data_IF_148983611429
#
_entry.id   IF_148983611429
#
_cell.length_a   1.000
_cell.length_b   1.000
_cell.length_c   1.000
_cell.angle_alpha   90.00
_cell.angle_beta   90.00
_cell.angle_gamma   90.00
#
_symmetry.space_group_name_H-M   'P 1'
#
loop_
_entity.id
_entity.type
_entity.pdbx_description
1 polymer ?
#
# COMPACT_ATOMS: atom_id res chain seq x y z
N UNK A 1 -12.75 13.39 0.27
CA UNK A 1 -11.38 12.76 0.62
C UNK A 1 -10.60 13.05 1.84
N UNK A 2 -10.09 12.04 2.68
CA UNK A 2 -9.54 11.95 3.88
C UNK A 2 -7.61 12.63 3.17
N UNK A 3 -7.49 13.27 4.14
CA UNK A 3 -6.67 14.46 4.27
C UNK A 3 -5.38 13.12 4.16
N UNK A 4 -4.13 13.27 3.50
CA UNK A 4 -2.85 12.35 3.33
C UNK A 4 -1.70 13.05 4.52
N UNK A 5 -1.47 12.56 5.17
CA UNK A 5 -0.27 12.63 6.12
C UNK A 5 1.13 12.25 5.36
N UNK A 6 2.36 12.35 5.81
CA UNK A 6 3.66 12.16 5.18
C UNK A 6 4.33 12.70 3.81
N UNK A 7 3.59 13.77 3.23
CA UNK A 7 3.94 14.44 2.17
C UNK A 7 2.72 14.25 0.70
N UNK A 8 2.96 15.32 0.13
CA UNK A 8 2.39 15.84 -0.82
C UNK A 8 2.01 14.56 -2.24
N UNK A 9 2.73 14.44 -2.61
CA UNK A 9 2.76 13.14 -3.44
C UNK A 9 2.60 12.00 -3.48
N UNK A 10 2.50 11.14 -4.22
CA UNK A 10 2.18 9.27 -4.12
C UNK A 10 2.50 9.15 -5.34
N UNK A 11 3.64 10.00 -6.57
CA UNK A 11 3.92 9.28 -7.80
C UNK A 11 5.29 9.87 -7.71
N UNK A 12 6.40 9.39 -8.52
CA UNK A 12 7.41 9.87 -9.06
C UNK A 12 7.48 9.42 -10.31
N UNK A 13 8.28 9.69 -11.77
CA UNK A 13 8.78 9.29 -12.82
C UNK A 13 10.28 9.00 -12.44
N UNK A 14 10.74 9.16 -11.63
CA UNK A 14 11.94 9.01 -10.83
C UNK A 14 13.41 9.23 -11.41
N UNK A 15 12.98 10.46 -12.37
CA UNK A 15 14.09 10.84 -12.84
C UNK A 15 14.89 11.70 -12.05
N UNK A 16 16.58 12.31 -12.40
CA UNK A 16 17.43 13.06 -11.57
C UNK A 16 16.49 14.45 -11.60
N UNK A 17 15.63 14.75 -12.24
CA UNK A 17 15.07 15.88 -11.76
C UNK A 17 13.40 15.43 -12.21
N UNK A 18 12.65 15.23 -10.64
CA UNK A 18 11.98 14.19 -10.83
C UNK A 18 10.09 14.81 -11.23
N UNK A 19 9.29 14.63 -11.70
CA UNK A 19 8.25 14.59 -12.03
C UNK A 19 7.31 14.44 -10.52
N UNK A 20 6.27 14.96 -9.78
CA UNK A 20 6.09 14.55 -8.29
C UNK A 20 4.30 14.57 -8.76
N UNK A 21 3.46 13.44 -8.77
CA UNK A 21 2.03 13.83 -8.82
C UNK A 21 1.22 13.42 -7.71
N UNK A 22 0.21 13.84 -7.48
CA UNK A 22 -0.72 13.38 -7.10
C UNK A 22 -1.81 12.54 -7.27
N UNK A 23 -1.43 11.17 -7.77
CA UNK A 23 -2.78 10.26 -8.31
C UNK A 23 -3.20 9.26 -7.61
N UNK A 24 -2.81 9.03 -6.25
CA UNK A 24 -3.71 8.37 -5.31
C UNK A 24 -4.36 8.96 -4.41
N UNK A 25 -5.39 8.38 -4.08
CA UNK A 25 -6.49 9.15 -3.08
C UNK A 25 -7.44 8.40 -2.65
N UNK A 26 -7.89 8.24 -1.04
CA UNK A 26 -8.78 7.58 -0.40
C UNK A 26 -10.21 8.41 -0.64
N UNK A 27 -11.14 7.72 -0.68
CA UNK A 27 -12.60 7.86 -0.73
C UNK A 27 -13.43 7.61 -0.47
N UNK A 28 -14.17 8.02 0.27
CA UNK A 28 -15.61 7.45 1.67
C UNK A 28 -16.91 7.85 1.07
N UNK A 29 -17.96 7.14 2.00
CA UNK A 29 -19.08 7.87 1.64
C UNK A 29 -19.01 8.63 3.24
N UNK A 30 -20.18 9.14 3.69
CA UNK A 30 -20.42 10.18 4.94
C UNK A 30 -20.67 8.66 5.68
N UNK A 31 -21.76 7.94 5.58
CA UNK A 31 -21.95 7.47 6.61
C UNK A 31 -20.57 5.73 6.69
N UNK A 32 -20.13 5.83 5.99
CA UNK A 32 -18.36 5.12 6.35
C UNK A 32 -17.79 6.12 7.30
N UNK A 33 -17.77 7.59 6.86
CA UNK A 33 -16.91 8.46 7.93
C UNK A 33 -17.42 8.69 9.30
N UNK A 34 -18.78 8.52 9.45
CA UNK A 34 -19.90 8.38 10.88
C UNK A 34 -18.68 6.96 11.79
N UNK A 35 -18.74 5.99 10.67
CA UNK A 35 -18.30 4.94 11.34
C UNK A 35 -17.18 4.44 12.16
N UNK A 36 -16.16 5.69 11.27
CA UNK A 36 -14.62 5.71 11.32
C UNK A 36 -14.33 7.07 11.84
N UNK A 37 -14.80 7.71 12.54
CA UNK A 37 -14.45 9.24 13.11
C UNK A 37 -12.89 9.33 13.32
N UNK A 38 -12.02 8.53 13.98
CA UNK A 38 -10.44 8.57 13.68
C UNK A 38 -9.47 8.08 12.14
N UNK A 39 -10.29 8.31 11.54
CA UNK A 39 -9.18 7.42 9.58
C UNK A 39 -8.54 8.32 9.60
N UNK A 40 -7.59 7.69 9.48
CA UNK A 40 -6.26 8.60 9.26
C UNK A 40 -5.44 7.74 8.17
N UNK A 41 -4.87 8.76 6.66
CA UNK A 41 -4.08 8.17 5.91
C UNK A 41 -2.82 8.70 6.03
N UNK A 42 -1.93 7.75 6.28
CA UNK A 42 -0.24 8.19 5.68
C UNK A 42 -0.13 7.54 4.71
N UNK A 43 0.91 7.87 3.95
CA UNK A 43 1.98 7.89 3.07
C UNK A 43 2.54 6.94 3.35
N UNK A 44 3.26 5.52 3.10
CA UNK A 44 4.52 5.07 3.34
C UNK A 44 5.93 5.22 2.48
N UNK A 45 7.08 4.82 3.04
CA UNK A 45 8.06 5.43 1.82
C UNK A 45 7.92 4.14 1.07
N UNK A 46 8.62 4.49 -0.69
CA UNK A 46 8.67 3.60 -1.34
C UNK A 46 9.70 3.27 -1.95
N UNK A 47 9.89 1.90 -1.71
CA UNK A 47 11.19 1.21 -2.30
C UNK A 47 11.41 1.20 -3.74
N UNK A 48 10.90 0.20 -4.23
CA UNK A 48 11.09 -0.06 -5.61
C UNK A 48 9.85 0.50 -6.55
N UNK A 49 8.68 0.51 -6.00
CA UNK A 49 7.86 1.23 -7.06
C UNK A 49 7.96 2.49 -7.41
N UNK A 50 7.22 2.95 -8.30
CA UNK A 50 6.89 4.80 -8.72
C UNK A 50 5.80 5.16 -8.00
N UNK A 51 5.03 4.41 -7.68
CA UNK A 51 3.80 5.32 -6.56
C UNK A 51 4.35 4.96 -4.75
N UNK A 52 3.63 5.69 -4.25
CA UNK A 52 3.76 5.49 -3.05
C UNK A 52 2.74 4.71 -2.16
N UNK A 53 2.57 3.46 -1.33
CA UNK A 53 1.72 2.91 -0.79
C UNK A 53 1.17 4.07 0.29
N UNK A 54 -0.06 3.85 0.33
CA UNK A 54 -1.03 4.49 1.12
C UNK A 54 -1.88 3.75 2.19
N UNK A 55 -1.45 3.96 3.56
CA UNK A 55 -2.26 3.15 4.64
C UNK A 55 -3.17 4.09 5.45
N UNK A 56 -4.29 3.25 5.26
CA UNK A 56 -5.55 3.57 6.06
C UNK A 56 -5.69 2.87 7.37
N UNK A 57 -5.53 4.13 8.28
CA UNK A 57 -5.84 3.47 9.13
C UNK A 57 -6.97 4.00 10.39
N UNK A 58 -8.01 2.91 10.60
CA UNK A 58 -9.53 3.49 11.06
C UNK A 58 -9.35 3.52 12.39
N UNK A 59 -8.09 3.81 13.10
CA UNK A 59 -8.06 3.93 14.78
C UNK A 59 -8.32 3.43 15.68
N UNK A 60 -9.38 2.03 14.99
CA UNK A 60 -9.82 1.03 15.76
C UNK A 60 -8.74 -0.49 16.23
N UNK A 61 -8.30 0.05 17.91
CA UNK A 61 -7.66 -0.79 18.39
C UNK A 61 -8.30 -2.12 18.28
N UNK A 62 -8.58 -3.24 17.23
CA UNK A 62 -9.18 -4.18 17.66
C UNK A 62 -8.27 -5.07 18.69
N UNK A 63 -8.37 -5.40 20.12
CA UNK A 63 -7.47 -6.70 20.77
C UNK A 63 -8.18 -7.74 20.46
N UNK A 64 -7.06 -8.51 19.33
CA UNK A 64 -7.69 -9.33 18.92
C UNK A 64 -6.05 -10.63 18.30
N UNK A 65 -6.22 -11.06 18.09
CA UNK A 65 -4.64 -12.28 17.61
C UNK A 65 -4.44 -11.44 16.13
N UNK A 66 -2.82 -11.38 15.61
CA UNK A 66 -3.08 -10.84 14.11
C UNK A 66 -3.90 -11.63 13.79
N UNK A 67 -4.30 -10.93 12.66
CA UNK A 67 -5.43 -11.64 12.01
C UNK A 67 -4.32 -12.81 10.79
N UNK A 68 -4.69 -14.12 10.94
CA UNK A 68 -4.01 -15.03 10.46
C UNK A 68 -3.51 -14.31 9.47
N UNK A 69 -2.05 -13.83 9.24
CA UNK A 69 -1.50 -13.29 7.82
C UNK A 69 -1.57 -14.96 7.02
N UNK A 70 -2.80 -15.05 6.42
CA UNK A 70 -2.80 -16.19 5.74
C UNK A 70 -2.13 -15.99 4.35
N UNK A 71 -0.82 -16.97 3.89
CA UNK A 71 -0.35 -16.94 3.07
C UNK A 71 -0.68 -16.40 1.89
N UNK A 72 -0.92 -15.56 1.15
CA UNK A 72 -1.46 -15.27 -0.31
C UNK A 72 -0.47 -15.29 -1.53
N UNK A 73 -0.75 -16.06 -2.00
CA UNK A 73 0.27 -16.23 -2.90
C UNK A 73 -0.53 -16.14 -4.99
N UNK A 74 0.05 -15.68 -5.71
CA UNK A 74 -0.64 -15.53 -7.05
C UNK A 74 -0.22 -16.37 -7.78
N UNK A 75 -1.35 -17.70 -8.16
CA UNK A 75 -1.23 -18.55 -9.07
C UNK A 75 -0.47 -18.54 -10.55
N UNK A 76 -0.47 -16.89 -10.91
CA UNK A 76 -0.65 -17.22 -12.01
C UNK A 76 1.50 -16.84 -12.18
N UNK A 77 2.06 -16.80 -10.97
CA UNK A 77 3.38 -17.00 -10.94
C UNK A 77 3.93 -18.11 -11.30
N UNK A 78 3.07 -19.22 -10.97
CA UNK A 78 3.76 -20.94 -11.25
C UNK A 78 4.04 -21.18 -12.88
N UNK A 79 2.98 -20.32 -13.41
CA UNK A 79 2.67 -20.73 -15.36
C UNK A 79 4.21 -19.57 -15.74
N UNK A 80 4.99 -19.25 -14.69
CA UNK A 80 6.67 -18.68 -15.77
C UNK A 80 7.27 -19.67 -15.19
N UNK A 81 8.13 -20.20 -16.03
CA UNK A 81 8.65 -20.88 -16.17
C UNK A 81 10.27 -20.62 -15.13
N UNK A 82 10.28 -19.63 -15.24
CA UNK A 82 11.71 -19.07 -14.47
C UNK A 82 11.64 -18.81 -13.10
N UNK A 83 10.06 -18.84 -12.62
CA UNK A 83 9.65 -18.52 -11.55
C UNK A 83 10.06 -19.30 -10.29
N UNK A 84 10.82 -20.69 -10.28
CA UNK A 84 10.98 -21.22 -9.00
C UNK A 84 12.24 -21.10 -9.09
N UNK A 85 13.13 -21.30 -10.45
CA UNK A 85 15.02 -20.82 -10.23
C UNK A 85 15.09 -19.29 -9.45
N UNK A 86 13.89 -18.30 -10.30
CA UNK A 86 14.49 -16.73 -9.96
C UNK A 86 13.92 -16.92 -7.87
N UNK A 87 12.94 -17.53 -7.63
CA UNK A 87 12.92 -17.87 -6.14
C UNK A 87 13.80 -18.18 -5.43
N UNK A 88 14.03 -19.11 -5.71
CA UNK A 88 15.13 -20.35 -5.11
C UNK A 88 16.58 -19.08 -4.87
N UNK A 89 16.44 -18.33 -6.13
CA UNK A 89 17.57 -18.11 -6.15
C UNK A 89 17.86 -16.52 -5.16
N UNK A 90 16.68 -15.64 -4.76
CA UNK A 90 16.21 -14.54 -4.14
C UNK A 90 16.50 -15.13 -2.69
N UNK A 91 15.81 -16.05 -2.19
CA UNK A 91 15.36 -17.05 -0.93
C UNK A 91 16.81 -17.53 -0.19
N UNK A 92 17.87 -17.74 -1.23
CA UNK A 92 18.93 -18.20 -0.65
C UNK A 92 20.14 -16.84 -0.51
#
# INVERSE_FOLDING_TARGET
EIHMGGGKYTWSNKQKHPTLEKLDRILMSFDWEDLFPLVTVRKLVRDTSDHNPLLLDTGCVKPGPSHNREFRFELTWLSNEDFYVKAKKIWE
#
